data_IF_007303220097
#
_entry.id   IF_007303220097
#
_cell.length_a   1.000
_cell.length_b   1.000
_cell.length_c   1.000
_cell.angle_alpha   90.00
_cell.angle_beta   90.00
_cell.angle_gamma   90.00
#
_symmetry.space_group_name_H-M   'P 1'
#
loop_
_entity.id
_entity.type
_entity.pdbx_description
1 polymer ?
#
# COMPACT_ATOMS: atom_id res chain seq x y z
N UNK A 1 33.49 -24.29 11.50
CA UNK A 1 31.85 -24.44 11.24
C UNK A 1 31.22 -23.34 11.21
N UNK A 2 30.42 -22.64 10.23
CA UNK A 2 30.09 -21.65 10.24
C UNK A 2 28.38 -22.18 10.57
N UNK A 3 27.73 -21.82 11.43
CA UNK A 3 26.17 -22.47 12.17
C UNK A 3 25.53 -21.64 11.31
N UNK A 4 24.64 -22.58 10.26
CA UNK A 4 23.47 -22.36 9.56
C UNK A 4 22.62 -22.12 10.66
N UNK A 5 22.45 -20.65 11.24
CA UNK A 5 21.50 -20.44 12.09
C UNK A 5 20.15 -20.37 10.53
N UNK A 6 19.23 -21.13 11.55
CA UNK A 6 18.01 -21.59 10.61
C UNK A 6 17.21 -20.49 11.21
N UNK A 7 16.53 -19.49 10.73
CA UNK A 7 15.39 -18.67 11.19
C UNK A 7 14.30 -19.06 10.61
N UNK A 8 13.50 -18.65 11.28
CA UNK A 8 12.29 -18.53 11.42
C UNK A 8 11.51 -17.98 10.73
N UNK A 9 10.39 -17.23 9.94
CA UNK A 9 9.84 -16.13 9.46
C UNK A 9 9.03 -14.94 10.52
N UNK A 10 8.92 -15.50 11.55
CA UNK A 10 8.74 -14.49 13.01
C UNK A 10 9.92 -13.77 13.14
N UNK A 11 11.07 -14.56 13.14
CA UNK A 11 12.39 -13.98 13.61
C UNK A 11 12.98 -12.94 12.52
N UNK A 12 12.76 -13.38 11.17
CA UNK A 12 12.83 -12.16 10.30
C UNK A 12 11.89 -10.73 10.25
N UNK A 13 10.69 -11.70 10.39
CA UNK A 13 9.93 -10.26 10.86
C UNK A 13 9.99 -9.39 12.18
N UNK A 14 10.69 -9.97 13.39
CA UNK A 14 10.50 -9.55 14.47
C UNK A 14 11.59 -8.38 14.20
N UNK A 15 12.76 -8.42 12.91
CA UNK A 15 14.29 -7.30 12.89
C UNK A 15 13.15 -6.02 12.07
N UNK A 16 12.63 -6.35 11.17
CA UNK A 16 11.77 -5.02 10.94
C UNK A 16 10.90 -4.48 11.59
N UNK A 17 10.47 -4.49 12.70
CA UNK A 17 9.83 -4.36 13.41
C UNK A 17 10.01 -2.25 14.37
N UNK A 18 11.63 -1.85 14.01
CA UNK A 18 12.02 -0.64 14.01
C UNK A 18 11.84 0.72 12.63
N UNK A 19 10.85 0.06 11.92
CA UNK A 19 10.43 0.81 10.89
C UNK A 19 9.21 0.66 10.00
N UNK A 20 8.28 0.29 11.09
CA UNK A 20 7.11 0.27 10.28
C UNK A 20 6.49 1.47 10.23
N UNK A 21 6.44 2.29 8.89
CA UNK A 21 5.47 3.77 8.76
C UNK A 21 4.42 3.69 8.73
N UNK A 22 3.82 4.78 9.88
CA UNK A 22 3.00 5.01 9.99
C UNK A 22 1.47 4.73 9.32
N UNK A 23 0.85 4.25 9.29
CA UNK A 23 -0.44 4.20 8.38
C UNK A 23 -1.45 4.79 8.86
N UNK A 24 -1.82 5.33 10.05
CA UNK A 24 -3.02 5.70 10.66
C UNK A 24 -3.67 6.75 9.94
N UNK A 25 -5.03 6.90 10.06
CA UNK A 25 -5.54 7.52 9.09
C UNK A 25 -5.45 7.23 8.07
N UNK A 26 -5.04 6.45 7.26
CA UNK A 26 -5.54 5.81 5.86
C UNK A 26 -6.80 5.54 5.99
N UNK A 27 -7.50 5.88 4.95
CA UNK A 27 -9.05 5.59 4.77
C UNK A 27 -10.17 6.04 5.98
N UNK A 28 -10.50 6.55 6.70
CA UNK A 28 -10.83 7.06 8.14
C UNK A 28 -12.32 6.23 8.10
N UNK A 29 -12.75 6.12 6.78
CA UNK A 29 -14.03 5.50 6.90
C UNK A 29 -14.12 3.86 6.88
N UNK A 30 -12.79 3.15 7.08
CA UNK A 30 -12.67 2.17 7.51
C UNK A 30 -12.01 2.06 8.58
N UNK A 31 -11.05 2.87 8.94
CA UNK A 31 -10.71 3.02 10.03
C UNK A 31 -11.00 4.40 11.19
N UNK A 32 -12.12 4.41 11.43
CA UNK A 32 -12.69 6.03 12.59
C UNK A 32 -11.66 6.09 13.61
N UNK A 33 -11.32 4.83 14.17
CA UNK A 33 -10.35 5.50 15.33
C UNK A 33 -8.86 5.47 15.02
N UNK A 34 -7.95 6.01 13.79
CA UNK A 34 -7.61 6.30 13.45
C UNK A 34 -6.41 5.11 12.87
N UNK A 35 -6.63 4.30 13.09
CA UNK A 35 -6.08 2.74 12.26
C UNK A 35 -5.78 3.25 10.70
N UNK A 36 -5.02 1.47 10.24
CA UNK A 36 -4.28 0.71 10.82
C UNK A 36 -3.15 1.03 12.10
N UNK A 37 -2.97 0.13 13.11
CA UNK A 37 -1.74 0.51 13.99
C UNK A 37 -0.33 -0.82 13.34
N UNK A 38 0.94 -0.48 13.49
CA UNK A 38 2.10 -0.73 13.48
C UNK A 38 1.73 -1.91 14.30
N UNK A 39 1.96 -3.31 13.19
CA UNK A 39 1.94 -4.73 13.79
C UNK A 39 0.48 -5.50 13.56
N UNK A 40 -0.60 -4.75 13.19
CA UNK A 40 -1.87 -5.17 13.58
C UNK A 40 -1.48 -6.14 11.97
N UNK A 41 -2.68 -7.22 11.89
CA UNK A 41 -3.48 -7.28 10.86
C UNK A 41 -4.61 -7.30 10.24
N UNK A 42 -4.77 -7.24 9.09
CA UNK A 42 -6.22 -6.58 8.67
C UNK A 42 -6.64 -7.28 7.95
N UNK A 43 -8.06 -8.33 8.06
CA UNK A 43 -8.36 -9.11 7.04
C UNK A 43 -9.42 -8.12 6.70
N UNK A 44 -9.86 -7.80 5.06
CA UNK A 44 -11.15 -7.35 4.62
C UNK A 44 -11.98 -8.77 3.78
N UNK A 45 -12.85 -9.06 4.53
CA UNK A 45 -14.01 -9.47 4.11
C UNK A 45 -15.36 -8.94 3.16
N UNK A 46 -15.22 -9.13 1.98
CA UNK A 46 -16.57 -8.61 0.77
C UNK A 46 -17.21 -9.33 0.61
N UNK A 47 -18.38 -8.80 0.34
CA UNK A 47 -19.48 -9.46 0.02
C UNK A 47 -18.37 -10.03 -1.83
N UNK A 48 -19.57 -11.04 -2.60
CA UNK A 48 -19.16 -11.31 -4.01
C UNK A 48 -19.99 -10.02 -4.79
N UNK A 49 -20.47 -9.36 -4.48
CA UNK A 49 -20.53 -7.93 -5.22
C UNK A 49 -19.72 -6.68 -5.47
N UNK A 50 -18.66 -7.01 -4.19
CA UNK A 50 -17.92 -5.62 -4.14
C UNK A 50 -16.52 -6.15 -4.28
N UNK A 51 -16.47 -5.34 -5.23
CA UNK A 51 -14.61 -5.64 -6.03
C UNK A 51 -13.59 -5.32 -4.88
N UNK A 52 -13.25 -6.65 -4.30
CA UNK A 52 -11.96 -6.35 -3.42
C UNK A 52 -10.49 -5.80 -4.04
N UNK A 53 -10.72 -5.93 -5.15
CA UNK A 53 -9.21 -5.44 -6.13
C UNK A 53 -9.33 -3.78 -5.70
N UNK A 54 -10.64 -3.17 -5.97
CA UNK A 54 -10.71 -1.74 -5.74
C UNK A 54 -10.76 -1.23 -4.63
N UNK A 55 -10.87 -1.59 -3.61
CA UNK A 55 -10.25 -1.44 -1.98
C UNK A 55 -9.17 -1.38 -1.95
N UNK A 56 -8.46 -2.71 -2.37
CA UNK A 56 -6.46 -2.66 -2.00
C UNK A 56 -6.16 -1.99 -3.20
N UNK A 57 -6.77 -1.56 -4.07
CA UNK A 57 -5.93 -0.69 -5.03
C UNK A 57 -5.97 0.72 -4.85
N UNK A 58 -7.59 1.20 -4.05
CA UNK A 58 -7.46 2.56 -3.06
C UNK A 58 -6.43 2.66 -1.75
N UNK A 59 -6.35 1.58 -1.37
CA UNK A 59 -5.41 1.02 0.13
C UNK A 59 -4.30 1.88 -0.62
N UNK A 60 -3.19 0.98 -1.35
CA UNK A 60 -2.14 1.35 -2.15
C UNK A 60 -1.84 2.54 -2.74
N UNK A 61 -2.60 3.29 -3.30
CA UNK A 61 -2.75 4.02 -3.97
C UNK A 61 -2.58 4.97 -2.76
N UNK A 62 -3.27 5.52 -1.59
CA UNK A 62 -3.44 6.37 -0.78
C UNK A 62 -1.93 5.98 -0.02
N UNK A 63 -1.11 4.60 0.80
CA UNK A 63 0.00 4.69 0.90
C UNK A 63 0.88 5.36 0.53
N UNK A 64 1.22 4.57 -0.82
CA UNK A 64 2.25 5.17 -1.40
C UNK A 64 2.02 6.84 -2.08
N UNK A 65 0.89 7.63 -2.03
CA UNK A 65 1.08 9.31 -2.38
C UNK A 65 1.52 10.05 -1.00
N UNK A 66 1.95 11.31 -1.79
CA UNK A 66 2.75 12.17 -0.58
C UNK A 66 1.72 12.75 0.18
N UNK A 67 2.09 12.80 1.50
CA UNK A 67 1.17 13.22 2.57
C UNK A 67 0.15 14.75 2.37
N UNK A 68 1.28 16.02 2.04
CA UNK A 68 1.29 16.85 1.55
C UNK A 68 -0.30 16.76 0.64
N UNK A 69 -0.37 16.38 -0.02
CA UNK A 69 -1.62 16.25 -0.65
C UNK A 69 -2.85 15.66 -0.53
N UNK A 70 -3.05 15.16 0.48
CA UNK A 70 -4.19 14.78 1.27
C UNK A 70 -3.87 13.84 2.99
N UNK A 71 -4.59 14.48 3.27
CA UNK A 71 -4.63 13.95 5.35
C UNK A 71 -4.65 12.22 5.07
N UNK A 72 -5.38 11.50 3.89
CA UNK A 72 -5.32 10.37 3.88
C UNK A 72 -4.05 9.60 3.12
N UNK A 73 -2.98 10.79 2.72
CA UNK A 73 -2.12 10.03 1.92
C UNK A 73 -0.63 9.78 3.30
N UNK A 74 -0.26 8.49 2.67
CA UNK A 74 0.74 8.39 3.70
C UNK A 74 2.11 8.45 3.19
N UNK A 75 2.48 8.38 2.07
CA UNK A 75 4.08 8.32 1.66
C UNK A 75 4.96 7.11 1.62
N UNK A 76 4.62 5.98 2.07
CA UNK A 76 4.76 5.00 2.97
C UNK A 76 5.27 3.91 1.14
N UNK A 77 6.59 2.87 1.63
CA UNK A 77 6.70 1.68 0.96
C UNK A 77 5.73 0.75 1.31
N UNK A 78 5.39 0.64 -0.20
CA UNK A 78 4.47 -1.00 -0.17
C UNK A 78 5.11 -2.25 -0.92
N UNK A 79 4.36 -3.28 0.04
CA UNK A 79 4.59 -4.60 -0.96
C UNK A 79 4.03 -5.32 -1.07
N UNK A 80 2.98 -5.25 -2.50
CA UNK A 80 2.27 -6.11 -2.77
C UNK A 80 2.02 -7.89 -2.80
N UNK A 81 1.38 -8.50 -2.67
CA UNK A 81 1.50 -9.74 -2.73
C UNK A 81 0.77 -10.49 -3.66
N UNK A 82 0.58 -10.05 -4.80
CA UNK A 82 -0.54 -10.22 -5.99
C UNK A 82 -0.71 -12.04 -5.85
N UNK A 83 -1.59 -12.42 -5.52
CA UNK A 83 -1.80 -13.83 -5.54
C UNK A 83 -2.45 -14.33 -7.09
N UNK A 84 -3.29 -13.77 -7.36
CA UNK A 84 -4.57 -13.97 -8.75
C UNK A 84 -4.64 -13.52 -9.56
N UNK A 85 -3.71 -12.62 -9.91
CA UNK A 85 -2.99 -11.37 -10.54
C UNK A 85 -4.42 -10.78 -11.47
N UNK A 86 -5.27 -10.30 -10.30
CA UNK A 86 -6.10 -9.24 -10.66
C UNK A 86 -5.46 -7.75 -10.65
N UNK A 87 -5.04 -7.43 -9.73
CA UNK A 87 -4.08 -6.24 -9.12
C UNK A 87 -3.18 -5.63 -10.78
N UNK A 88 -3.16 -5.32 -11.18
CA UNK A 88 -2.60 -4.40 -12.19
C UNK A 88 -1.92 -2.81 -12.57
N UNK A 89 -0.55 -2.67 -12.06
CA UNK A 89 0.00 -1.07 -12.34
C UNK A 89 -0.99 -0.05 -13.09
N UNK A 90 -1.27 -0.62 -14.53
CA UNK A 90 -2.00 0.51 -15.24
C UNK A 90 -3.29 0.71 -14.44
N UNK A 91 -3.80 -0.21 -13.72
CA UNK A 91 -5.00 0.37 -13.05
C UNK A 91 -4.87 1.15 -11.63
N UNK A 92 -3.45 0.97 -10.69
CA UNK A 92 -2.80 1.70 -9.99
C UNK A 92 -2.70 3.12 -10.45
N UNK A 93 -1.99 3.07 -11.32
CA UNK A 93 -1.60 4.41 -12.31
C UNK A 93 -2.73 5.82 -12.49
N UNK A 94 -3.67 4.69 -13.61
CA UNK A 94 -4.96 5.53 -13.94
C UNK A 94 -5.99 5.68 -12.35
N UNK A 95 -6.06 5.51 -10.94
CA UNK A 95 -6.70 5.77 -10.12
C UNK A 95 -5.67 6.74 -9.29
N UNK A 96 -4.20 6.81 -9.68
CA UNK A 96 -3.54 7.86 -9.14
C UNK A 96 -3.84 9.14 -9.60
N UNK A 97 -3.80 9.12 -10.95
CA UNK A 97 -4.29 10.33 -12.02
C UNK A 97 -5.60 11.00 -11.59
N UNK A 98 -6.41 10.31 -11.85
CA UNK A 98 -7.86 10.62 -11.09
C UNK A 98 -7.68 10.99 -9.82
N UNK A 99 -6.85 10.68 -8.56
CA UNK A 99 -6.84 10.78 -7.32
C UNK A 99 -6.31 12.57 -7.47
N UNK A 100 -5.35 12.54 -8.37
CA UNK A 100 -4.05 14.12 -8.45
C UNK A 100 -5.07 15.07 -8.98
N UNK A 101 -6.06 14.60 -10.06
CA UNK A 101 -6.87 15.38 -11.19
C UNK A 101 -7.32 16.80 -10.39
N UNK A 102 -7.63 16.07 -9.52
CA UNK A 102 -8.25 17.55 -8.06
C UNK A 102 -7.57 18.66 -7.47
N UNK A 103 -6.03 18.17 -7.91
CA UNK A 103 -5.20 18.76 -6.59
C UNK A 103 -4.25 19.98 -7.95
N UNK A 104 -4.43 20.27 -9.40
CA UNK A 104 -4.24 21.08 -10.70
C UNK A 104 -2.99 21.12 -10.57
N UNK A 105 -2.29 20.12 -10.71
CA UNK A 105 -1.12 20.06 -10.34
C UNK A 105 0.45 20.20 -11.46
N UNK A 106 -0.78 20.46 -12.82
CA UNK A 106 0.19 20.73 -13.83
C UNK A 106 0.72 19.42 -14.81
N UNK A 107 2.14 19.96 -14.88
CA UNK A 107 3.39 19.17 -15.43
C UNK A 107 3.87 18.12 -14.03
N UNK A 108 3.70 18.37 -12.60
CA UNK A 108 4.17 17.94 -11.38
C UNK A 108 3.37 16.54 -11.49
N UNK A 109 2.40 15.94 -12.25
CA UNK A 109 1.21 15.51 -12.12
C UNK A 109 2.62 14.03 -12.04
N UNK A 110 2.98 13.86 -13.14
CA UNK A 110 3.93 13.01 -13.88
C UNK A 110 5.10 12.41 -12.88
N UNK A 111 5.55 13.47 -12.44
CA UNK A 111 6.98 13.06 -11.53
C UNK A 111 6.39 12.57 -10.30
N UNK A 112 5.28 13.01 -9.98
CA UNK A 112 4.43 12.48 -8.55
C UNK A 112 3.99 10.59 -8.79
N UNK A 113 3.66 10.85 -9.93
CA UNK A 113 2.73 9.49 -10.08
C UNK A 113 4.47 8.83 -9.97
N UNK A 114 5.58 9.16 -10.86
CA UNK A 114 6.88 8.25 -11.32
C UNK A 114 7.15 7.81 -9.36
N UNK A 115 7.64 8.88 -8.50
CA UNK A 115 7.81 8.80 -7.46
C UNK A 115 7.03 7.91 -6.61
N UNK A 116 5.32 7.99 -6.68
CA UNK A 116 4.78 7.43 -5.72
C UNK A 116 4.69 5.68 -5.74
N UNK A 117 4.84 5.41 -7.69
CA UNK A 117 4.87 4.04 -8.15
C UNK A 117 6.14 3.60 -7.78
N UNK A 118 7.74 4.47 -7.64
CA UNK A 118 8.85 3.29 -7.13
C UNK A 118 8.49 3.40 -5.59
N UNK A 119 7.40 3.61 -4.74
CA UNK A 119 7.61 2.69 -3.42
C UNK A 119 6.45 1.62 -3.14
N UNK A 120 6.00 1.15 -4.75
CA UNK A 120 5.54 0.11 -4.66
C UNK A 120 6.17 -0.93 -5.33
N UNK A 121 6.41 -1.95 -4.70
CA UNK A 121 7.24 -3.68 -4.79
C UNK A 121 6.13 -4.66 -5.22
N UNK A 122 5.82 -4.92 -6.38
CA UNK A 122 4.85 -6.23 -6.78
C UNK A 122 5.19 -7.35 -6.99
N UNK A 123 5.38 -7.89 -6.18
CA UNK A 123 5.49 -9.62 -6.10
C UNK A 123 4.61 -10.36 -6.83
N UNK A 124 4.50 -11.25 -7.95
CA UNK A 124 3.57 -12.11 -8.60
C UNK A 124 4.14 -13.10 -8.02
N UNK A 125 3.25 -14.22 -7.27
CA UNK A 125 3.37 -15.67 -6.83
C UNK A 125 2.29 -16.53 -7.76
N UNK A 126 3.00 -17.38 -7.83
CA UNK A 126 3.03 -18.37 -9.55
C UNK A 126 2.52 -19.47 -7.92
N UNK A 127 1.03 -20.02 -8.12
CA UNK A 127 0.84 -20.51 -6.79
C UNK A 127 0.75 -21.92 -7.45
#
# INVERSE_FOLDING_TARGET
MLSRTVESGIQLFSRTKQKIGNISGINPSFFPNGGPLGGQIIEINVTPEVNYTDIVIDFIVKAILPTKYCDEFRQVDVILFNTDFQISLLKITKIIEKKLESLNLGNETKVIIEEALKRLTNMKMQV
#
